data_IF_506636216086
#
_entry.id   IF_506636216086
#
_cell.length_a   1.000
_cell.length_b   1.000
_cell.length_c   1.000
_cell.angle_alpha   90.00
_cell.angle_beta   90.00
_cell.angle_gamma   90.00
#
_symmetry.space_group_name_H-M   'P 1'
#
loop_
_entity.id
_entity.type
_entity.pdbx_description
1 polymer ?
#
# COMPACT_ATOMS: atom_id res chain seq x y z
N UNK A 1 -0.15 6.17 5.63
CA UNK A 1 0.40 6.82 4.61
C UNK A 1 0.21 7.22 3.27
N UNK A 2 0.30 7.91 2.94
CA UNK A 2 -0.16 8.47 1.35
C UNK A 2 0.71 8.59 0.69
N UNK A 3 1.07 8.35 -0.67
CA UNK A 3 2.04 8.39 -2.20
C UNK A 3 1.40 9.20 -2.95
N UNK A 4 1.75 10.67 -3.40
CA UNK A 4 1.75 11.36 -4.25
C UNK A 4 2.26 10.62 -5.99
N UNK A 5 1.56 11.60 -6.56
CA UNK A 5 2.40 11.16 -7.90
C UNK A 5 4.21 11.54 -8.09
N UNK A 6 3.67 12.81 -7.47
CA UNK A 6 5.21 13.58 -7.34
C UNK A 6 6.27 12.93 -6.56
N UNK A 7 6.11 12.06 -6.12
CA UNK A 7 7.00 11.12 -5.00
C UNK A 7 6.92 11.97 -4.11
N UNK A 8 6.16 12.34 -3.12
CA UNK A 8 6.47 12.84 -2.04
C UNK A 8 5.17 11.85 -1.05
N UNK A 9 6.05 11.11 0.06
CA UNK A 9 4.99 10.16 0.91
C UNK A 9 4.90 11.18 2.32
N UNK A 10 3.48 10.93 2.64
CA UNK A 10 3.62 11.12 3.97
C UNK A 10 3.36 10.25 5.30
N UNK A 11 4.37 10.19 6.09
CA UNK A 11 5.03 9.20 7.01
C UNK A 11 4.25 9.52 8.38
N UNK A 12 3.61 9.13 9.44
CA UNK A 12 3.42 9.43 10.14
C UNK A 12 3.63 10.95 10.39
N UNK A 13 2.79 11.57 9.62
CA UNK A 13 2.76 13.35 9.27
C UNK A 13 3.61 14.07 8.79
N UNK A 14 4.71 13.19 8.34
CA UNK A 14 6.00 14.02 8.29
C UNK A 14 6.35 13.84 6.33
N UNK A 15 6.61 14.47 5.88
CA UNK A 15 6.62 14.43 4.40
C UNK A 15 8.08 13.87 3.98
N UNK A 16 7.86 13.44 3.34
CA UNK A 16 9.83 12.39 2.70
C UNK A 16 9.12 12.25 1.14
N UNK A 17 10.44 12.72 0.75
CA UNK A 17 10.76 12.53 -0.63
C UNK A 17 11.59 11.35 -1.09
N UNK A 18 10.60 10.76 -1.94
CA UNK A 18 11.33 9.32 -2.90
C UNK A 18 12.12 9.56 -4.29
N UNK A 19 12.69 9.19 -4.21
CA UNK A 19 13.63 9.08 -5.52
C UNK A 19 13.36 7.97 -6.74
N UNK A 20 13.71 8.38 -8.14
CA UNK A 20 12.93 8.15 -9.04
C UNK A 20 13.33 6.29 -8.74
N UNK A 21 13.91 5.91 -8.22
CA UNK A 21 14.33 4.07 -8.29
C UNK A 21 13.07 3.93 -7.20
N UNK A 22 13.14 4.53 -6.02
CA UNK A 22 11.85 4.60 -5.40
C UNK A 22 10.39 4.27 -5.82
N UNK A 23 10.81 5.33 -6.41
CA UNK A 23 9.18 5.83 -7.24
C UNK A 23 8.93 4.51 -8.09
N UNK A 24 9.98 4.39 -9.25
CA UNK A 24 10.06 3.11 -10.53
C UNK A 24 9.48 1.81 -9.69
N UNK A 25 10.33 1.40 -8.24
CA UNK A 25 9.65 0.52 -7.82
C UNK A 25 8.43 0.23 -7.14
N UNK A 26 7.98 1.08 -6.38
CA UNK A 26 6.16 1.18 -5.98
C UNK A 26 5.52 1.21 -7.08
N UNK A 27 5.68 1.91 -7.79
CA UNK A 27 4.83 2.02 -9.50
C UNK A 27 4.67 0.37 -9.74
N UNK A 28 5.92 -0.13 -10.13
CA UNK A 28 6.04 -1.93 -10.71
C UNK A 28 5.30 -2.39 -9.84
N UNK A 29 5.88 -2.54 -8.66
CA UNK A 29 5.26 -3.28 -7.66
C UNK A 29 3.11 -3.45 -7.65
N UNK A 30 2.92 -2.21 -7.81
CA UNK A 30 1.70 -1.72 -7.67
C UNK A 30 0.73 -2.29 -8.97
N UNK A 31 1.61 -2.09 -10.11
CA UNK A 31 1.17 -2.70 -11.58
C UNK A 31 0.78 -3.68 -11.47
N UNK A 32 1.78 -4.76 -10.54
CA UNK A 32 1.12 -6.34 -10.77
C UNK A 32 0.19 -6.56 -9.50
N UNK A 33 -0.40 -6.00 -8.66
CA UNK A 33 -1.57 -5.55 -8.06
C UNK A 33 -3.00 -6.43 -8.90
N UNK A 34 -3.37 -7.40 -8.81
CA UNK A 34 -4.75 -7.81 -9.33
C UNK A 34 -5.47 -7.99 -8.31
N UNK A 35 -5.33 -8.53 -7.05
CA UNK A 35 -6.55 -8.49 -6.00
C UNK A 35 -7.28 -7.56 -5.58
N UNK A 36 -7.82 -6.64 -6.43
CA UNK A 36 -9.05 -5.38 -5.91
C UNK A 36 -10.29 -5.37 -5.76
N UNK A 37 -10.44 -6.62 -4.76
CA UNK A 37 -11.72 -6.97 -4.14
C UNK A 37 -11.34 -7.10 -2.82
N UNK A 38 -12.58 -6.11 -2.19
CA UNK A 38 -12.42 -6.62 -0.83
C UNK A 38 -12.70 -7.75 0.14
N UNK A 39 -12.40 -8.19 1.25
CA UNK A 39 -12.60 -9.53 1.96
C UNK A 39 -14.45 -9.37 2.06
N UNK A 40 -15.34 -10.08 1.84
CA UNK A 40 -16.84 -10.40 1.69
C UNK A 40 -17.30 -10.39 3.23
N UNK A 41 -16.79 -11.08 4.11
CA UNK A 41 -17.01 -10.44 5.74
C UNK A 41 -16.75 -9.16 6.77
N UNK A 42 -16.37 -8.28 5.60
CA UNK A 42 -15.50 -7.80 6.47
C UNK A 42 -14.51 -7.79 7.44
N UNK A 43 -13.40 -7.17 7.58
CA UNK A 43 -12.29 -7.72 8.58
C UNK A 43 -13.47 -7.69 9.76
N UNK A 44 -14.18 -8.20 10.20
CA UNK A 44 -14.78 -7.81 11.79
C UNK A 44 -14.51 -8.82 12.41
N UNK A 45 -13.17 -9.23 12.76
CA UNK A 45 -12.77 -10.16 13.98
C UNK A 45 -11.83 -9.63 15.00
N UNK A 46 -11.93 -10.34 16.17
CA UNK A 46 -10.82 -9.09 16.89
C UNK A 46 -9.61 -9.54 16.50
N UNK A 47 -8.27 -8.71 17.22
CA UNK A 47 -7.19 -9.44 16.85
C UNK A 47 -6.31 -9.35 15.42
N UNK A 48 -7.35 -8.71 14.37
CA UNK A 48 -6.70 -8.89 13.14
C UNK A 48 -5.76 -7.15 12.74
N UNK A 49 -5.19 -7.29 11.69
CA UNK A 49 -4.65 -5.92 10.97
C UNK A 49 -5.37 -5.92 9.62
N UNK A 50 -5.66 -4.68 9.27
CA UNK A 50 -6.59 -4.43 8.49
C UNK A 50 -5.75 -4.01 7.14
N UNK A 51 -5.46 -4.57 5.78
CA UNK A 51 -4.86 -3.75 4.89
C UNK A 51 -5.56 -3.07 4.16
N UNK A 52 -5.88 -1.27 3.72
CA UNK A 52 -5.93 -1.12 2.65
C UNK A 52 -5.36 -0.35 1.75
N UNK A 53 -5.61 -0.72 0.30
CA UNK A 53 -4.99 -0.10 -0.73
C UNK A 53 -6.11 0.54 -1.42
N UNK A 54 -5.80 1.71 -2.11
CA UNK A 54 -5.64 2.63 -3.26
C UNK A 54 -5.13 2.56 -3.46
N UNK A 55 -5.09 2.34 -5.66
CA UNK A 55 -4.87 2.35 -6.22
C UNK A 55 -5.32 2.23 -7.52
N UNK A 56 -5.00 2.90 -8.47
CA UNK A 56 -5.98 3.91 -9.88
C UNK A 56 -7.92 3.76 -9.58
N UNK A 57 -8.00 4.46 -8.65
CA UNK A 57 -9.33 4.42 -7.89
C UNK A 57 -9.97 3.34 -7.73
N UNK A 58 -9.11 2.47 -7.39
CA UNK A 58 -9.70 1.37 -6.52
C UNK A 58 -9.52 1.35 -5.40
N UNK A 59 -10.53 1.11 -4.19
CA UNK A 59 -10.18 0.85 -2.58
C UNK A 59 -10.58 -0.78 -3.02
N UNK A 60 -9.58 -1.74 -2.40
CA UNK A 60 -9.76 -2.59 -1.65
C UNK A 60 -9.08 -2.76 0.07
N UNK A 61 -9.80 -3.75 0.77
CA UNK A 61 -9.86 -4.02 2.16
C UNK A 61 -9.27 -5.40 2.52
N UNK A 62 -8.76 -6.11 2.79
CA UNK A 62 -7.93 -7.47 2.87
C UNK A 62 -7.73 -7.46 4.67
N UNK A 63 -7.97 -8.61 4.81
CA UNK A 63 -7.75 -8.85 6.68
C UNK A 63 -6.10 -9.54 6.83
N UNK A 64 -5.60 -10.05 5.55
CA UNK A 64 -4.37 -10.81 5.06
C UNK A 64 -3.35 -10.35 3.85
N UNK A 65 -2.01 -9.87 4.02
CA UNK A 65 -1.67 -8.98 3.03
C UNK A 65 -2.02 -10.15 1.47
N UNK A 66 -2.79 -10.26 0.42
CA UNK A 66 -2.60 -10.61 -0.62
C UNK A 66 -1.33 -11.18 -1.30
N UNK A 67 -0.82 -12.32 -1.70
CA UNK A 67 0.50 -12.29 -2.37
C UNK A 67 0.78 -11.28 -3.53
N UNK A 68 -0.04 -10.96 -4.39
CA UNK A 68 0.18 -9.38 -5.23
C UNK A 68 0.61 -8.17 -4.58
N UNK A 69 0.05 -8.10 -3.45
CA UNK A 69 0.49 -6.32 -2.61
C UNK A 69 1.99 -6.48 -1.84
N UNK A 70 1.88 -8.07 -1.60
CA UNK A 70 3.67 -8.25 -0.57
C UNK A 70 4.05 -6.73 -1.25
N UNK A 71 4.93 -7.09 -2.46
CA UNK A 71 6.05 -6.31 -3.11
C UNK A 71 5.57 -4.59 -2.81
N UNK A 72 4.72 -4.55 -3.04
CA UNK A 72 4.27 -3.10 -2.73
C UNK A 72 4.41 -2.81 -1.12
N UNK A 73 3.53 -3.39 -0.52
CA UNK A 73 3.60 -3.53 1.10
C UNK A 73 4.85 -3.04 1.95
N UNK A 74 5.68 -4.31 1.50
CA UNK A 74 6.97 -4.17 1.69
C UNK A 74 7.91 -2.77 1.46
N UNK A 75 7.70 -2.47 0.29
CA UNK A 75 8.01 -1.36 0.26
C UNK A 75 7.51 -0.26 0.70
N UNK A 76 6.03 0.05 0.80
CA UNK A 76 5.93 1.03 1.92
C UNK A 76 6.06 0.72 3.19
N UNK A 77 6.48 -0.21 3.96
CA UNK A 77 6.75 -0.19 5.41
C UNK A 77 7.91 0.14 5.24
N UNK A 78 9.22 -0.12 4.74
CA UNK A 78 10.23 0.30 4.75
C UNK A 78 10.89 1.89 4.59
N UNK A 79 9.44 2.40 3.86
CA UNK A 79 9.48 4.06 4.08
C UNK A 79 8.73 4.33 5.43
N UNK A 80 8.17 3.49 6.17
CA UNK A 80 7.52 3.72 7.35
C UNK A 80 8.30 3.98 8.54
N UNK A 81 9.48 2.82 8.09
CA UNK A 81 10.47 2.87 9.29
C UNK A 81 11.94 4.03 8.79
N UNK A 82 11.60 5.13 8.19
CA UNK A 82 12.76 5.76 7.96
C UNK A 82 11.88 6.98 8.85
#
# INVERSE_FOLDING_TARGET
>A
MTVDVSGTAVVNDRPITLGLGEMRGLRTALGHVVTLWSSPAGCDVADHFTYTLTYRGTRATRCLVPPDWRAAVERLEALAQR
#
